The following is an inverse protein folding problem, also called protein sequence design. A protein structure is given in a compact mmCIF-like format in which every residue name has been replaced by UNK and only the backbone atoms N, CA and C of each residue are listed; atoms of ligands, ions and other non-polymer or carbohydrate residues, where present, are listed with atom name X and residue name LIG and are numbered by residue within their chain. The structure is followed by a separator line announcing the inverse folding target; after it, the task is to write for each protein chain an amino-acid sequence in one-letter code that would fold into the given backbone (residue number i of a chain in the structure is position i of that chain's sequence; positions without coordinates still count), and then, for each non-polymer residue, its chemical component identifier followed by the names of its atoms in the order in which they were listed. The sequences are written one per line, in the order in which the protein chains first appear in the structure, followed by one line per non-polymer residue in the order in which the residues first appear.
data_IF_538477051272
#
_entry.id   IF_538477051272
#
_cell.length_a   1.000
_cell.length_b   1.000
_cell.length_c   1.000
_cell.angle_alpha   90.00
_cell.angle_beta   90.00
_cell.angle_gamma   90.00
#
_symmetry.space_group_name_H-M   'P 1'
#
loop_
_entity.id
_entity.type
_entity.pdbx_description
1 polymer ?
#
# COMPACT_ATOMS: atom_id res chain seq x y z
N UNK A 1 1.43 -44.86 -35.59
CA UNK A 1 0.79 -43.33 -35.65
C UNK A 1 -0.40 -44.06 -35.93
N UNK A 2 -1.76 -43.97 -35.25
CA UNK A 2 -3.06 -43.73 -35.42
C UNK A 2 -3.14 -42.37 -35.83
N UNK A 3 -4.02 -42.61 -37.45
CA UNK A 3 -4.17 -41.44 -38.02
C UNK A 3 -5.81 -41.28 -37.31
N UNK A 4 -6.55 -40.13 -36.95
CA UNK A 4 -7.55 -39.69 -36.17
C UNK A 4 -8.47 -39.28 -37.46
N UNK A 5 -9.47 -40.04 -37.29
CA UNK A 5 -10.47 -39.39 -38.67
C UNK A 5 -11.37 -38.45 -38.45
N UNK A 6 -10.89 -37.59 -38.09
CA UNK A 6 -11.85 -36.45 -38.12
C UNK A 6 -12.76 -36.04 -38.98
N UNK A 7 -13.81 -37.36 -39.18
CA UNK A 7 -14.68 -37.00 -39.34
C UNK A 7 -15.31 -35.31 -39.28
N UNK A 8 -15.34 -34.40 -40.60
CA UNK A 8 -15.85 -33.48 -40.85
C UNK A 8 -17.39 -32.95 -40.39
N UNK A 9 -18.18 -33.19 -39.63
CA UNK A 9 -19.33 -32.84 -38.48
C UNK A 9 -19.42 -31.56 -39.73
N UNK A 10 -20.21 -32.09 -40.59
CA UNK A 10 -21.00 -30.97 -41.20
C UNK A 10 -22.19 -30.29 -40.41
N UNK A 11 -21.89 -29.67 -39.57
CA UNK A 11 -22.88 -28.75 -38.53
C UNK A 11 -23.73 -28.34 -39.60
N UNK A 12 -24.67 -28.61 -39.63
CA UNK A 12 -25.48 -28.61 -40.33
C UNK A 12 -26.22 -26.83 -39.85
N UNK A 13 -25.97 -25.84 -40.27
CA UNK A 13 -25.68 -24.79 -39.22
C UNK A 13 -27.18 -24.30 -39.64
N UNK A 14 -28.09 -25.45 -39.11
CA UNK A 14 -29.46 -24.80 -38.57
C UNK A 14 -30.01 -23.30 -38.31
N UNK A 15 -30.55 -22.07 -38.91
CA UNK A 15 -30.48 -20.75 -38.70
C UNK A 15 -30.77 -20.31 -37.39
N UNK A 16 -29.75 -20.32 -36.61
CA UNK A 16 -30.03 -20.31 -35.11
C UNK A 16 -31.09 -19.17 -35.04
N UNK A 17 -32.17 -19.03 -34.55
CA UNK A 17 -33.06 -18.35 -34.15
C UNK A 17 -32.66 -16.78 -33.93
N UNK A 18 -32.89 -15.84 -34.37
CA UNK A 18 -32.47 -14.47 -34.12
C UNK A 18 -33.15 -14.27 -32.37
N UNK A 19 -33.11 -14.72 -31.44
CA UNK A 19 -33.68 -14.85 -30.20
C UNK A 19 -32.62 -14.52 -29.47
N UNK A 20 -32.57 -13.40 -28.44
CA UNK A 20 -31.79 -13.32 -26.89
C UNK A 20 -31.58 -14.85 -26.33
N UNK A 21 -30.05 -15.43 -26.56
CA UNK A 21 -30.01 -16.25 -25.81
C UNK A 21 -29.79 -16.02 -24.25
N UNK A 22 -30.75 -17.23 -23.21
CA UNK A 22 -30.45 -16.81 -21.51
C UNK A 22 -29.13 -16.21 -21.18
N UNK A 23 -28.50 -16.55 -21.81
CA UNK A 23 -26.75 -16.15 -21.62
C UNK A 23 -26.70 -14.68 -21.76
N UNK A 24 -27.11 -13.96 -22.83
CA UNK A 24 -27.29 -12.33 -23.00
C UNK A 24 -27.59 -12.13 -22.10
N UNK A 25 -28.85 -12.64 -21.83
CA UNK A 25 -29.71 -11.68 -20.58
C UNK A 25 -29.04 -11.50 -19.40
N UNK A 26 -28.44 -12.78 -18.94
CA UNK A 26 -27.63 -12.87 -17.77
C UNK A 26 -26.12 -11.97 -17.41
N UNK A 27 -25.77 -11.98 -19.02
CA UNK A 27 -24.21 -11.34 -18.95
C UNK A 27 -24.67 -9.58 -19.00
N UNK A 28 -26.07 -9.39 -19.89
CA UNK A 28 -26.25 -7.79 -19.52
C UNK A 28 -26.45 -7.42 -18.12
N UNK A 29 -27.39 -8.20 -17.19
CA UNK A 29 -27.73 -8.45 -15.69
C UNK A 29 -26.38 -8.24 -15.07
N UNK A 30 -25.53 -8.93 -15.44
CA UNK A 30 -24.23 -9.03 -14.51
C UNK A 30 -23.53 -7.83 -15.13
N UNK A 31 -23.46 -6.96 -16.22
CA UNK A 31 -22.42 -6.02 -16.68
C UNK A 31 -23.30 -4.86 -15.70
N UNK A 32 -24.77 -4.76 -16.02
CA UNK A 32 -25.20 -3.94 -15.03
C UNK A 32 -24.42 -3.95 -13.36
N UNK A 33 -25.11 -5.06 -12.76
CA UNK A 33 -24.64 -5.09 -11.78
C UNK A 33 -22.78 -4.67 -11.12
N UNK A 34 -22.27 -5.02 -12.36
CA UNK A 34 -20.85 -4.60 -11.85
C UNK A 34 -20.48 -3.34 -12.23
N UNK A 35 -21.27 -2.45 -13.23
CA UNK A 35 -21.14 -0.83 -13.60
C UNK A 35 -22.19 -0.18 -12.06
N UNK A 36 -22.82 -0.52 -11.60
CA UNK A 36 -24.02 -0.46 -10.08
C UNK A 36 -22.31 -0.23 -8.71
N UNK A 37 -21.67 -1.24 -8.93
CA UNK A 37 -20.92 -1.84 -7.81
C UNK A 37 -19.56 -0.27 -8.14
N UNK A 38 -19.05 -0.53 -9.15
CA UNK A 38 -18.23 0.68 -9.80
C UNK A 38 -18.83 1.81 -9.86
N UNK A 39 -20.01 2.42 -9.78
CA UNK A 39 -20.69 3.71 -9.11
C UNK A 39 -20.35 3.95 -7.50
N UNK A 40 -21.06 3.23 -6.88
CA UNK A 40 -20.82 3.39 -5.42
C UNK A 40 -19.50 3.78 -5.22
N UNK A 41 -18.58 2.69 -5.26
CA UNK A 41 -17.34 2.94 -4.93
C UNK A 41 -16.35 4.45 -5.25
N UNK A 42 -16.82 4.53 -6.78
CA UNK A 42 -16.44 6.05 -7.23
C UNK A 42 -17.02 7.06 -6.44
N UNK A 43 -18.83 6.92 -5.75
CA UNK A 43 -19.33 7.88 -5.27
C UNK A 43 -19.16 7.85 -3.75
N UNK A 44 -18.41 6.40 -3.16
CA UNK A 44 -18.04 6.99 -1.72
C UNK A 44 -16.26 7.19 -1.86
N UNK A 45 -15.44 7.19 -3.05
CA UNK A 45 -14.46 7.72 -2.76
C UNK A 45 -14.79 9.27 -3.32
N UNK A 46 -15.32 9.88 -3.69
CA UNK A 46 -15.72 11.44 -4.29
C UNK A 46 -15.86 12.12 -2.90
N UNK A 47 -17.40 11.71 -2.14
CA UNK A 47 -17.61 11.98 -1.16
C UNK A 47 -17.47 10.88 0.03
N UNK A 48 -16.42 10.78 1.26
CA UNK A 48 -16.56 9.62 2.18
C UNK A 48 -17.28 9.95 3.39
N UNK A 49 -18.23 11.18 3.03
CA UNK A 49 -19.46 11.58 4.27
C UNK A 49 -20.82 11.09 3.73
N UNK A 50 -20.47 10.28 2.77
CA UNK A 50 -22.17 9.51 1.91
C UNK A 50 -22.40 8.66 2.70
N UNK A 51 -24.04 8.54 3.10
CA UNK A 51 -24.63 7.60 3.94
C UNK A 51 -24.58 6.15 3.46
N UNK A 52 -24.24 5.88 2.29
CA UNK A 52 -23.99 4.65 1.68
C UNK A 52 -22.51 4.08 1.87
N UNK A 53 -22.01 4.77 2.49
CA UNK A 53 -20.25 4.86 3.29
C UNK A 53 -20.42 3.72 4.57
N UNK A 54 -20.21 2.71 4.46
CA UNK A 54 -20.12 2.42 6.23
C UNK A 54 -19.30 2.58 7.01
N UNK A 55 -18.24 3.31 6.22
CA UNK A 55 -17.20 3.62 7.23
C UNK A 55 -16.90 5.05 6.90
N UNK A 56 -18.12 5.68 7.48
CA UNK A 56 -18.40 7.22 7.52
C UNK A 56 -17.39 7.84 8.26
N UNK A 57 -16.16 8.26 7.96
CA UNK A 57 -15.65 8.99 8.57
C UNK A 57 -15.79 9.84 9.86
N UNK A 58 -15.61 10.33 11.18
CA UNK A 58 -15.73 10.74 12.22
C UNK A 58 -15.67 12.19 11.78
N UNK A 59 -17.05 12.94 11.58
CA UNK A 59 -17.06 14.34 11.77
C UNK A 59 -16.38 14.87 13.34
N UNK A 60 -15.55 15.68 13.33
CA UNK A 60 -15.85 16.71 12.28
C UNK A 60 -14.19 17.31 11.57
N UNK A 61 -14.04 17.98 10.31
CA UNK A 61 -13.07 18.31 9.82
C UNK A 61 -12.68 19.65 10.58
N UNK A 62 -11.41 19.25 11.24
CA UNK A 62 -11.14 20.50 12.23
C UNK A 62 -11.11 21.61 11.74
N UNK A 63 -11.77 22.77 11.47
CA UNK A 63 -11.56 24.57 10.84
C UNK A 63 -9.80 24.12 11.48
N UNK A 64 -9.07 24.33 10.28
CA UNK A 64 -7.33 24.62 10.48
C UNK A 64 -7.52 25.71 11.10
N UNK A 65 -7.01 25.83 12.31
CA UNK A 65 -6.69 26.77 13.32
C UNK A 65 -5.46 26.76 13.16
N UNK A 66 -4.43 27.58 12.52
CA UNK A 66 -3.40 27.61 12.98
C UNK A 66 -2.68 28.11 13.89
N UNK A 67 -1.70 27.48 14.18
CA UNK A 67 -1.78 27.55 16.05
C UNK A 67 -0.87 28.68 16.53
N UNK A 68 -1.77 29.47 17.32
CA UNK A 68 -0.96 30.38 18.20
C UNK A 68 0.68 30.30 18.48
N UNK A 69 1.47 30.85 17.99
CA UNK A 69 3.15 30.83 18.40
C UNK A 69 3.34 30.80 20.10
N UNK A 70 2.94 29.80 20.59
CA UNK A 70 3.13 29.76 21.57
C UNK A 70 4.25 29.24 22.12
N UNK A 71 5.14 30.02 22.78
CA UNK A 71 6.71 29.94 23.62
C UNK A 71 7.08 28.47 23.97
N UNK A 72 6.05 28.34 24.53
CA UNK A 72 5.95 27.14 25.33
C UNK A 72 5.90 25.99 24.13
N UNK A 73 6.79 24.91 24.52
CA UNK A 73 7.21 23.65 23.70
C UNK A 73 6.26 22.64 24.69
N UNK A 74 5.40 22.41 23.17
CA UNK A 74 4.23 20.75 23.81
C UNK A 74 5.18 19.94 24.41
N UNK A 75 5.19 19.70 26.39
CA UNK A 75 5.66 18.51 27.03
C UNK A 75 4.97 17.33 26.21
N UNK A 76 5.27 16.00 25.64
CA UNK A 76 4.64 15.20 25.83
C UNK A 76 4.39 14.40 26.77
N UNK A 77 3.06 13.53 26.45
CA UNK A 77 2.57 12.96 27.82
C UNK A 77 3.63 11.70 28.55
N UNK A 78 3.54 11.26 29.71
CA UNK A 78 3.89 10.14 30.56
C UNK A 78 4.33 9.26 29.15
N UNK A 79 5.34 8.48 28.79
CA UNK A 79 5.66 7.28 28.04
C UNK A 79 4.65 6.24 28.22
N UNK A 80 3.86 5.67 27.83
CA UNK A 80 3.12 4.24 27.91
C UNK A 80 3.78 3.37 28.36
N UNK A 81 4.89 3.31 28.09
CA UNK A 81 6.19 2.26 27.80
C UNK A 81 6.71 2.83 29.15
N UNK A 82 6.79 1.86 30.10
CA UNK A 82 8.15 1.99 30.86
C UNK A 82 9.33 1.43 30.66
N UNK A 83 9.55 1.29 29.69
CA UNK A 83 11.17 0.69 28.97
C UNK A 83 12.07 0.49 30.47
N UNK A 84 12.26 -0.65 31.21
CA UNK A 84 13.69 -0.75 32.40
C UNK A 84 14.97 -0.09 31.22
N UNK A 85 15.10 1.11 31.62
CA UNK A 85 16.85 1.47 31.24
C UNK A 85 17.69 0.33 31.76
N UNK A 86 18.23 -0.62 30.81
CA UNK A 86 19.10 -1.12 30.70
C UNK A 86 20.17 -0.27 30.52
N UNK A 87 20.91 -0.75 31.77
CA UNK A 87 22.68 -0.08 31.86
C UNK A 87 23.52 -0.35 30.59
N UNK A 88 23.73 -0.44 29.62
CA UNK A 88 24.62 -0.15 28.38
C UNK A 88 26.18 -0.55 29.04
N UNK A 89 26.16 -2.41 28.94
CA UNK A 89 27.41 -2.81 28.92
C UNK A 89 28.11 -2.23 28.24
N UNK A 90 29.78 -1.74 28.79
CA UNK A 90 30.27 -1.16 27.98
C UNK A 90 31.57 -2.80 27.49
N UNK A 91 30.86 -2.42 26.13
CA UNK A 91 31.74 -3.17 24.81
C UNK A 91 32.84 -2.74 24.63
N UNK A 92 34.48 -3.53 24.68
CA UNK A 92 35.58 -3.01 24.99
C UNK A 92 35.60 -2.86 23.26
N UNK A 93 35.23 -1.29 22.52
CA UNK A 93 35.44 -1.41 21.14
C UNK A 93 37.00 -1.79 20.45
N UNK A 94 37.65 -2.33 19.93
CA UNK A 94 38.78 -2.70 19.79
C UNK A 94 38.91 -1.28 19.38
N UNK A 95 40.27 -1.10 19.24
CA UNK A 95 41.15 -0.03 18.83
C UNK A 95 41.71 -0.17 17.08
N UNK A 96 40.99 1.04 16.55
CA UNK A 96 41.13 0.36 14.99
C UNK A 96 42.72 0.45 14.85
N UNK A 97 42.89 -1.05 14.02
CA UNK A 97 44.34 -1.64 13.73
C UNK A 97 44.73 -0.92 13.06
N UNK A 98 46.01 -0.50 12.65
CA UNK A 98 46.87 0.22 11.61
C UNK A 98 47.24 -0.63 10.80
N UNK A 99 46.03 -1.10 9.71
CA UNK A 99 46.88 -1.64 8.37
C UNK A 99 47.69 -1.22 7.44
N UNK A 100 48.88 -1.78 7.95
CA UNK A 100 50.20 -1.47 7.11
C UNK A 100 50.07 -1.24 5.61
N UNK A 101 49.70 -0.18 5.03
CA UNK A 101 50.09 0.11 3.38
C UNK A 101 51.21 -0.40 3.51
N UNK A 102 52.02 -1.24 2.59
CA UNK A 102 53.12 -1.42 2.32
C UNK A 102 53.51 -0.32 1.04
N UNK A 103 53.53 0.72 1.30
CA UNK A 103 54.07 1.93 0.47
C UNK A 103 53.99 3.03 1.25
N UNK A 104 54.78 3.67 1.47
CA UNK A 104 55.26 5.30 1.60
C UNK A 104 54.65 5.96 2.67
N UNK A 105 55.96 5.93 3.52
CA UNK A 105 55.82 7.06 4.47
C UNK A 105 55.37 8.52 3.94
N UNK A 106 55.08 9.54 4.92
CA UNK A 106 54.88 10.87 5.14
C UNK A 106 53.84 11.14 6.50
N UNK A 107 54.44 11.60 7.59
CA UNK A 107 54.03 12.00 8.41
C UNK A 107 53.41 13.33 8.73
N UNK A 108 52.79 14.06 9.44
CA UNK A 108 52.15 14.79 10.60
C UNK A 108 50.98 15.46 11.06
N UNK A 109 51.13 14.28 11.72
CA UNK A 109 49.62 14.33 12.90
C UNK A 109 49.94 15.20 14.00
N UNK A 110 49.79 16.53 14.01
CA UNK A 110 50.53 17.55 14.71
C UNK A 110 49.06 17.93 15.97
N UNK A 111 49.00 16.97 16.76
CA UNK A 111 48.12 17.59 18.40
C UNK A 111 48.04 19.28 18.41
N UNK A 112 46.80 19.48 18.08
CA UNK A 112 46.56 20.42 19.36
C UNK A 112 45.70 20.26 20.28
N UNK A 113 45.71 20.93 21.75
CA UNK A 113 45.12 20.81 22.56
C UNK A 113 43.45 21.64 22.53
#
# INVERSE_FOLDING_TARGET
MEDFDYTEQEFDEKPKGKGLDMLDIFSVLVLIATACVGAYFLLVFINPYTAFNPLPPDTPVPQFVPPTPTITPLQLDDPWTMTPTIQPTSTLTPRPTFTLIIGGFKSEFRERC
#
